data_IF_576808829819
#
_entry.id   IF_576808829819
#
_cell.length_a   1.000
_cell.length_b   1.000
_cell.length_c   1.000
_cell.angle_alpha   90.00
_cell.angle_beta   90.00
_cell.angle_gamma   90.00
#
_symmetry.space_group_name_H-M   'P 1'
#
loop_
_entity.id
_entity.type
_entity.pdbx_description
1 polymer ?
#
# COMPACT_ATOMS: atom_id res chain seq x y z
N UNK A 1 4.77 -22.63 -4.91
CA UNK A 1 3.37 -23.62 -3.97
C UNK A 1 4.28 -22.33 -2.74
N UNK A 2 3.55 -21.60 -2.02
CA UNK A 2 3.87 -20.69 -1.09
C UNK A 2 2.85 -20.91 -0.22
N UNK A 3 2.67 -22.37 0.65
CA UNK A 3 1.68 -22.89 1.38
C UNK A 3 2.97 -22.58 2.38
N UNK A 4 2.99 -21.42 3.55
CA UNK A 4 3.26 -21.40 4.86
C UNK A 4 2.14 -20.63 5.89
N UNK A 5 1.43 -20.44 6.24
CA UNK A 5 0.32 -19.98 7.27
C UNK A 5 0.89 -20.51 8.86
N UNK A 6 2.33 -18.98 9.01
CA UNK A 6 3.17 -18.99 10.26
C UNK A 6 1.67 -18.33 10.82
N UNK A 7 2.16 -19.06 12.10
CA UNK A 7 0.93 -18.30 13.43
C UNK A 7 1.12 -17.01 13.47
N UNK A 8 -0.30 -16.40 13.54
CA UNK A 8 -0.75 -14.39 13.81
C UNK A 8 -0.49 -14.20 15.26
N UNK A 9 0.90 -13.74 15.42
CA UNK A 9 1.01 -13.61 16.77
C UNK A 9 1.89 -11.95 16.91
N UNK A 10 3.07 -12.24 15.27
CA UNK A 10 3.69 -10.65 15.62
C UNK A 10 4.47 -10.59 13.88
N UNK A 11 3.79 -11.15 12.84
CA UNK A 11 4.37 -10.87 11.91
C UNK A 11 4.34 -9.87 11.04
N UNK A 12 5.20 -9.16 11.13
CA UNK A 12 5.35 -8.06 9.84
C UNK A 12 6.29 -8.84 8.53
N UNK A 13 5.87 -8.55 7.46
CA UNK A 13 5.88 -9.63 6.20
C UNK A 13 6.37 -8.37 5.03
N UNK A 14 8.25 -8.37 4.79
CA UNK A 14 8.06 -7.57 3.62
C UNK A 14 8.56 -8.50 2.22
N UNK A 15 8.01 -7.94 1.44
CA UNK A 15 8.24 -8.72 0.29
C UNK A 15 8.88 -7.90 -0.65
N UNK A 16 10.07 -8.13 -1.33
CA UNK A 16 10.95 -7.24 -2.43
C UNK A 16 10.70 -8.03 -3.25
N UNK A 17 10.29 -6.89 -4.92
CA UNK A 17 9.77 -7.48 -6.33
C UNK A 17 8.47 -7.37 -6.16
N UNK A 18 8.49 -7.60 -8.03
CA UNK A 18 6.88 -7.46 -7.91
C UNK A 18 5.76 -7.16 -7.99
N UNK A 19 5.26 -6.30 -7.28
CA UNK A 19 4.86 -5.58 -5.93
C UNK A 19 3.16 -5.94 -6.19
N UNK A 20 2.40 -5.45 -6.83
CA UNK A 20 1.24 -5.55 -7.14
C UNK A 20 0.46 -6.81 -7.07
N UNK A 21 0.94 -7.35 -8.17
CA UNK A 21 0.31 -8.98 -8.07
C UNK A 21 0.70 -9.70 -6.67
N UNK A 22 2.24 -9.84 -5.93
CA UNK A 22 2.00 -10.70 -4.61
C UNK A 22 0.87 -10.11 -4.07
N UNK A 23 0.93 -9.04 -3.38
CA UNK A 23 -0.17 -7.91 -2.60
C UNK A 23 -1.51 -8.43 -2.98
N UNK A 24 -2.01 -8.59 -4.89
CA UNK A 24 -2.75 -9.14 -5.35
C UNK A 24 -3.24 -10.67 -5.08
N UNK A 25 -2.46 -11.23 -4.90
CA UNK A 25 -2.39 -12.96 -4.15
C UNK A 25 -2.91 -13.09 -2.99
N UNK A 26 -2.55 -11.84 -1.81
CA UNK A 26 -3.11 -12.36 -0.58
C UNK A 26 -3.88 -11.21 -0.42
N UNK A 27 -4.69 -11.15 -1.52
CA UNK A 27 -5.68 -9.89 -1.94
C UNK A 27 -7.15 -11.50 -2.19
N UNK A 28 -6.62 -12.51 -3.23
CA UNK A 28 -6.83 -13.24 -3.65
C UNK A 28 -6.95 -14.19 -2.63
N UNK A 29 -6.62 -14.57 -1.50
CA UNK A 29 -6.42 -15.24 -0.42
C UNK A 29 -8.09 -14.41 0.62
N UNK A 30 -8.50 -13.20 0.09
CA UNK A 30 -8.81 -12.57 1.28
C UNK A 30 -10.81 -13.20 1.00
N UNK A 31 -10.68 -13.61 0.50
CA UNK A 31 -12.21 -14.03 -0.03
C UNK A 31 -12.41 -15.31 0.88
N UNK A 32 -11.96 -16.29 1.72
CA UNK A 32 -11.26 -16.98 3.13
C UNK A 32 -11.16 -16.46 4.00
N UNK A 33 -10.75 -15.11 4.66
CA UNK A 33 -10.71 -14.83 6.05
C UNK A 33 -11.43 -13.97 6.54
N UNK A 34 -12.27 -13.08 6.12
CA UNK A 34 -13.54 -12.26 6.84
C UNK A 34 -12.77 -11.15 7.66
N UNK A 35 -11.97 -10.74 7.02
CA UNK A 35 -11.33 -9.95 8.15
C UNK A 35 -11.26 -8.29 7.33
N UNK A 36 -11.39 -7.40 8.01
CA UNK A 36 -11.16 -5.69 6.83
C UNK A 36 -10.11 -5.55 6.94
N UNK A 37 -9.69 -4.86 5.53
CA UNK A 37 -8.34 -4.90 4.87
C UNK A 37 -8.08 -3.54 4.33
N UNK A 38 -6.92 -2.71 4.94
CA UNK A 38 -6.55 -1.41 4.74
C UNK A 38 -5.40 -2.32 3.42
N UNK A 39 -5.52 -1.38 2.36
CA UNK A 39 -4.63 -1.31 1.39
C UNK A 39 -4.45 -0.05 0.60
N UNK A 40 -2.85 0.58 1.27
CA UNK A 40 -2.37 1.68 0.38
C UNK A 40 -1.71 0.96 -0.91
N UNK A 41 -2.08 1.21 -1.89
CA UNK A 41 -2.04 0.91 -3.26
C UNK A 41 -0.45 1.14 -3.62
N UNK A 42 -0.23 2.24 -3.41
CA UNK A 42 1.11 2.68 -3.19
C UNK A 42 1.29 4.48 -2.74
N UNK A 43 2.58 3.91 -1.53
CA UNK A 43 2.62 5.41 -0.93
C UNK A 43 3.44 6.70 -2.01
N UNK A 44 3.95 6.08 -2.63
CA UNK A 44 5.12 6.94 -3.46
C UNK A 44 3.77 8.10 -4.08
N UNK A 45 2.71 7.46 -4.49
CA UNK A 45 1.58 8.76 -4.73
C UNK A 45 1.34 10.45 -4.39
N UNK A 46 1.52 9.72 -2.98
CA UNK A 46 1.14 10.93 -1.72
C UNK A 46 2.55 11.72 -2.07
N UNK A 47 3.74 11.38 -2.32
CA UNK A 47 4.60 12.14 -2.19
C UNK A 47 5.35 13.06 -3.53
N UNK A 48 4.49 12.52 -4.56
CA UNK A 48 4.78 13.59 -5.68
C UNK A 48 3.74 13.52 -6.29
N UNK A 49 3.31 14.49 -7.62
CA UNK A 49 2.25 15.01 -7.99
C UNK A 49 1.09 15.29 -7.43
N UNK A 50 1.25 15.81 -5.99
CA UNK A 50 0.08 17.18 -5.23
C UNK A 50 -0.39 17.68 -5.76
N UNK A 51 -1.94 17.72 -6.54
CA UNK A 51 -2.31 19.43 -6.91
C UNK A 51 -2.27 19.95 -5.94
N UNK A 52 -3.00 19.85 -5.01
CA UNK A 52 -3.52 20.63 -4.02
C UNK A 52 -2.92 19.89 -2.36
N UNK A 53 -1.62 21.28 -1.84
CA UNK A 53 -1.66 21.32 -0.73
C UNK A 53 -2.14 22.35 0.28
N UNK A 54 -2.79 21.76 1.32
CA UNK A 54 -2.80 22.62 2.19
C UNK A 54 -2.47 22.62 3.70
N UNK A 55 -2.35 23.50 4.57
CA UNK A 55 -2.48 23.56 5.72
C UNK A 55 -3.04 23.08 6.47
N UNK A 56 -2.76 21.80 7.25
CA UNK A 56 -3.92 20.98 8.21
C UNK A 56 -5.27 22.11 9.33
N UNK A 57 -6.09 21.29 8.70
CA UNK A 57 -6.63 22.74 10.12
C UNK A 57 -7.00 21.89 11.56
N UNK A 58 -6.26 20.73 11.43
CA UNK A 58 -6.02 20.17 13.01
C UNK A 58 -4.75 20.22 13.48
N UNK A 59 -4.05 20.44 12.51
CA UNK A 59 -2.33 20.68 13.51
C UNK A 59 -1.58 21.13 12.13
N UNK A 60 -1.24 22.72 12.54
CA UNK A 60 -0.61 24.00 11.91
C UNK A 60 0.31 23.48 11.66
N UNK A 61 1.18 22.64 11.85
CA UNK A 61 2.78 22.14 11.60
C UNK A 61 2.76 20.81 10.40
N UNK A 62 1.53 20.98 10.19
CA UNK A 62 1.12 19.75 8.89
C UNK A 62 0.53 20.41 7.12
N UNK A 63 0.75 19.46 6.66
CA UNK A 63 -0.12 19.79 5.66
C UNK A 63 -0.81 18.47 5.30
N UNK A 64 -2.27 18.69 4.57
CA UNK A 64 -2.93 18.12 4.15
C UNK A 64 -3.07 17.82 2.80
N UNK A 65 -3.80 16.85 2.15
CA UNK A 65 -3.61 16.19 0.96
C UNK A 65 -5.13 16.11 0.53
N UNK A 66 -6.34 16.54 0.11
CA UNK A 66 -7.26 16.42 0.55
C UNK A 66 -8.06 15.18 -0.82
N UNK A 67 -7.54 15.60 -1.75
CA UNK A 67 -7.58 14.96 -3.16
C UNK A 67 -7.49 13.69 -2.90
N UNK A 68 -5.85 13.22 -2.56
CA UNK A 68 -5.49 11.96 -2.54
C UNK A 68 -5.90 11.67 -1.35
N UNK A 69 -6.60 12.29 -0.14
CA UNK A 69 -7.33 11.27 1.28
C UNK A 69 -8.69 10.51 0.28
N UNK A 70 -9.25 11.90 -0.48
CA UNK A 70 -10.65 11.23 -1.03
C UNK A 70 -11.05 10.09 -1.77
N UNK A 71 -9.92 9.89 -2.43
CA UNK A 71 -9.67 8.82 -3.32
C UNK A 71 -9.41 7.37 -2.59
N UNK A 72 -8.33 7.67 -2.04
CA UNK A 72 -8.10 6.64 -0.90
C UNK A 72 -9.47 6.34 -0.25
N UNK A 73 -10.24 7.24 0.49
CA UNK A 73 -11.24 6.98 1.39
C UNK A 73 -12.61 6.45 0.44
N UNK A 74 -12.63 6.64 -0.95
CA UNK A 74 -13.70 6.26 -1.87
C UNK A 74 -13.24 4.59 -1.80
N UNK A 75 -12.07 4.63 -2.27
CA UNK A 75 -11.86 2.92 -2.11
C UNK A 75 -12.00 2.10 -1.20
N UNK A 76 -11.32 2.78 -0.16
CA UNK A 76 -11.57 2.56 1.17
C UNK A 76 -12.93 1.95 1.08
N UNK A 77 -13.68 2.55 1.10
CA UNK A 77 -15.13 2.63 1.61
C UNK A 77 -15.95 0.97 0.26
N UNK A 78 -15.58 1.10 -0.68
CA UNK A 78 -16.49 0.49 -1.40
C UNK A 78 -15.50 -1.30 -1.19
N UNK A 79 -14.53 -1.63 -0.63
CA UNK A 79 -13.81 -2.72 -0.57
C UNK A 79 -14.33 -3.18 0.76
N UNK A 80 -14.51 -2.04 1.69
CA UNK A 80 -14.79 -2.65 3.50
C UNK A 80 -16.05 -2.06 3.98
N UNK A 81 -16.92 -1.98 2.98
CA UNK A 81 -18.46 -1.70 3.51
C UNK A 81 -19.18 -1.97 4.57
N UNK A 82 -19.26 -3.43 4.54
CA UNK A 82 -19.43 -4.53 5.32
C UNK A 82 -19.11 -4.16 7.16
N UNK A 83 -17.79 -4.27 6.99
CA UNK A 83 -17.14 -3.73 8.21
C UNK A 83 -17.15 -2.47 8.80
N UNK A 84 -17.50 -1.46 7.94
CA UNK A 84 -17.12 0.24 8.30
C UNK A 84 -19.07 0.33 8.57
N UNK A 85 -19.88 -0.16 7.93
CA UNK A 85 -21.58 -0.26 8.90
C UNK A 85 -21.19 -0.94 10.84
N UNK A 86 -20.26 -1.55 10.60
CA UNK A 86 -20.46 -2.73 11.95
C UNK A 86 -19.50 -1.65 13.12
N UNK A 87 -18.09 -1.36 12.55
CA UNK A 87 -17.05 -0.87 13.43
C UNK A 87 -17.93 0.67 13.57
N UNK A 88 -17.83 1.46 15.44
CA UNK A 88 -18.31 2.66 16.01
C UNK A 88 -17.11 3.10 16.31
N UNK A 89 -17.22 4.50 16.19
CA UNK A 89 -16.51 5.43 16.94
C UNK A 89 -16.42 5.06 17.94
N UNK A 90 -15.01 5.18 18.80
CA UNK A 90 -14.90 5.06 20.02
C UNK A 90 -14.77 7.11 21.37
N UNK A 91 -14.77 7.46 20.18
CA UNK A 91 -14.78 9.02 20.29
C UNK A 91 -15.17 9.65 19.85
N UNK A 92 -15.78 10.62 20.19
CA UNK A 92 -16.22 12.60 19.33
C UNK A 92 -15.51 13.47 18.58
N UNK A 93 -15.85 13.46 17.69
CA UNK A 93 -14.91 14.10 16.22
C UNK A 93 -15.24 15.36 15.89
N UNK A 94 -15.03 16.22 16.05
CA UNK A 94 -15.48 17.50 15.71
C UNK A 94 -14.97 18.04 14.26
N UNK A 95 -15.85 17.83 13.68
CA UNK A 95 -15.42 18.64 12.13
C UNK A 95 -15.06 19.82 11.75
N UNK A 96 -16.48 20.82 11.95
CA UNK A 96 -16.48 22.03 12.32
C UNK A 96 -17.43 22.74 13.72
N UNK A 97 -17.55 23.91 13.91
CA UNK A 97 -18.58 24.66 14.89
C UNK A 97 -19.56 23.59 15.03
N UNK A 98 -20.27 23.21 14.28
CA UNK A 98 -21.68 22.59 13.76
C UNK A 98 -21.89 21.77 13.21
N UNK A 99 -20.70 20.89 12.57
CA UNK A 99 -20.79 19.25 12.59
C UNK A 99 -19.74 18.69 13.24
N UNK A 100 -20.44 17.43 13.84
CA UNK A 100 -19.36 16.47 14.71
C UNK A 100 -20.03 14.86 14.54
N UNK A 101 -19.11 14.02 14.58
CA UNK A 101 -19.41 12.80 14.50
C UNK A 101 -19.77 12.48 16.31
N UNK A 102 -20.44 11.80 17.08
CA UNK A 102 -20.49 11.70 18.14
C UNK A 102 -20.07 10.00 18.65
N UNK A 103 -19.53 9.27 19.82
CA UNK A 103 -19.23 8.41 19.45
C UNK A 103 -20.43 7.12 19.50
N UNK A 104 -19.91 6.42 19.52
CA UNK A 104 -21.27 4.83 19.02
C UNK A 104 -21.51 4.56 17.29
N UNK A 105 -20.80 6.08 16.68
CA UNK A 105 -21.69 6.16 15.71
C UNK A 105 -20.36 5.31 14.00
N UNK A 106 -21.29 4.62 13.07
CA UNK A 106 -20.74 3.65 12.59
C UNK A 106 -19.39 4.63 11.57
N UNK A 107 -18.15 4.18 11.35
CA UNK A 107 -17.17 4.31 10.57
C UNK A 107 -17.55 4.58 9.26
N UNK A 108 -18.46 4.20 8.71
CA UNK A 108 -18.99 4.89 7.44
C UNK A 108 -19.45 6.48 7.41
N UNK A 109 -19.96 6.41 8.61
CA UNK A 109 -20.10 8.26 8.44
C UNK A 109 -18.80 9.03 8.66
N UNK A 110 -18.08 8.76 9.09
CA UNK A 110 -16.50 9.41 8.77
C UNK A 110 -15.73 9.35 7.77
N UNK A 111 -16.17 8.22 6.92
CA UNK A 111 -15.81 8.34 5.64
C UNK A 111 -16.87 9.28 4.80
N UNK A 112 -17.96 9.29 5.15
CA UNK A 112 -18.80 9.76 4.18
C UNK A 112 -18.80 11.31 4.33
N UNK A 113 -18.50 11.78 5.80
CA UNK A 113 -18.05 13.26 6.01
C UNK A 113 -16.92 13.36 5.23
N UNK A 114 -15.95 13.25 5.06
CA UNK A 114 -14.56 13.01 4.26
C UNK A 114 -14.65 13.66 3.02
N UNK A 115 -15.43 12.41 1.84
CA UNK A 115 -16.35 12.70 0.67
C UNK A 115 -16.84 13.78 0.78
N UNK A 116 -18.00 13.98 1.64
CA UNK A 116 -18.82 15.21 1.32
C UNK A 116 -18.04 16.78 1.05
N UNK A 117 -16.96 16.39 2.23
CA UNK A 117 -16.54 17.89 2.58
C UNK A 117 -14.52 17.39 2.46
N UNK A 118 -14.34 17.38 0.97
CA UNK A 118 -13.40 17.15 0.57
C UNK A 118 -12.09 18.08 1.61
N UNK A 119 -11.70 18.98 2.01
CA UNK A 119 -11.14 19.73 2.94
C UNK A 119 -10.82 18.71 4.56
N UNK A 120 -11.61 17.77 4.48
CA UNK A 120 -11.47 17.42 6.02
C UNK A 120 -10.68 15.56 6.00
N UNK A 121 -11.16 15.31 4.02
CA UNK A 121 -10.53 14.34 3.87
C UNK A 121 -9.18 13.54 4.49
N UNK A 122 -8.20 14.48 4.99
CA UNK A 122 -7.49 13.96 5.60
C UNK A 122 -7.15 13.74 7.10
N UNK A 123 -7.66 14.31 7.24
CA UNK A 123 -8.47 14.15 8.69
C UNK A 123 -9.17 12.61 8.83
N UNK A 124 -9.97 12.73 8.41
CA UNK A 124 -10.90 11.52 7.99
C UNK A 124 -9.96 10.40 7.92
N UNK A 125 -9.44 10.24 6.96
CA UNK A 125 -8.25 9.13 6.48
C UNK A 125 -7.43 9.14 7.95
N UNK A 126 -6.97 10.31 8.94
CA UNK A 126 -6.51 9.68 10.29
C UNK A 126 -7.43 9.24 11.04
N UNK A 127 -8.04 9.66 10.90
CA UNK A 127 -10.01 9.22 12.05
C UNK A 127 -9.79 7.31 11.92
N UNK A 128 -9.79 7.55 10.43
CA UNK A 128 -10.27 5.46 10.19
C UNK A 128 -9.07 5.07 10.40
N UNK A 129 -7.88 5.14 10.22
CA UNK A 129 -6.95 4.46 10.99
C UNK A 129 -6.40 4.43 12.67
N UNK A 130 -7.11 5.46 13.13
CA UNK A 130 -6.71 5.92 14.38
C UNK A 130 -7.50 4.63 14.69
N UNK A 131 -8.95 4.62 14.35
CA UNK A 131 -10.55 3.52 15.10
C UNK A 131 -10.01 2.10 14.49
N UNK A 132 -9.88 1.63 13.34
CA UNK A 132 -9.20 0.76 12.66
C UNK A 132 -8.17 -0.11 14.04
N UNK A 133 -6.95 0.63 14.25
CA UNK A 133 -5.88 0.45 15.51
C UNK A 133 -6.38 0.06 16.79
N UNK A 134 -7.35 0.98 16.98
CA UNK A 134 -8.26 0.57 18.18
C UNK A 134 -8.82 -0.26 18.75
N UNK A 135 -9.81 -0.68 17.90
CA UNK A 135 -10.66 -2.00 17.02
C UNK A 135 -10.43 -3.41 17.20
N UNK A 136 -9.19 -3.25 16.53
CA UNK A 136 -7.89 -4.47 16.10
C UNK A 136 -7.13 -4.75 17.74
N UNK A 137 -7.02 -3.42 18.51
CA UNK A 137 -6.85 -4.23 19.77
C UNK A 137 -7.35 -4.76 20.93
N UNK A 138 -8.68 -3.97 20.72
CA UNK A 138 -9.49 -4.66 21.47
C UNK A 138 -10.32 -6.18 21.08
N UNK A 139 -9.59 -6.17 19.89
CA UNK A 139 -9.91 -8.24 19.45
C UNK A 139 -11.19 -7.99 18.96
N UNK A 140 -11.81 -7.47 18.34
CA UNK A 140 -13.20 -6.92 17.67
C UNK A 140 -13.55 -7.39 16.06
N UNK A 141 -11.74 -7.13 15.57
CA UNK A 141 -11.49 -7.66 14.41
C UNK A 141 -10.22 -7.75 13.97
N UNK A 142 -9.69 -9.06 13.29
CA UNK A 142 -8.99 -8.80 12.84
C UNK A 142 -8.10 -7.69 11.71
N UNK A 143 -7.27 -7.50 11.46
CA UNK A 143 -6.53 -6.26 10.38
C UNK A 143 -5.31 -6.51 9.75
N UNK A 144 -5.80 -6.70 8.28
CA UNK A 144 -4.44 -6.60 7.45
C UNK A 144 -4.44 -5.19 6.95
N UNK A 145 -2.89 -5.18 6.70
CA UNK A 145 -2.56 -3.48 6.60
C UNK A 145 -1.31 -4.00 5.10
N UNK A 146 -1.88 -4.11 4.03
CA UNK A 146 -1.22 -3.75 2.65
C UNK A 146 -0.60 -2.33 2.74
N UNK A 147 0.91 -2.23 2.15
CA UNK A 147 1.12 -1.47 2.03
C UNK A 147 2.62 -1.60 0.79
N UNK A 148 1.90 -0.98 -0.13
CA UNK A 148 2.87 -0.95 -1.13
C UNK A 148 4.02 0.27 -1.57
N UNK A 149 5.52 0.18 -1.81
CA UNK A 149 5.77 0.83 -1.69
C UNK A 149 6.41 2.17 -0.47
N UNK A 150 6.70 0.83 0.98
CA UNK A 150 6.80 1.45 2.47
C UNK A 150 7.88 3.08 2.15
N UNK A 151 9.02 2.53 1.53
CA UNK A 151 9.98 3.01 1.14
C UNK A 151 9.58 4.90 0.85
N UNK A 152 8.54 5.18 0.66
CA UNK A 152 8.59 6.59 0.28
C UNK A 152 8.07 7.43 1.99
N UNK A 153 7.81 6.55 2.65
CA UNK A 153 6.91 6.83 4.18
C UNK A 153 8.83 8.18 4.81
N UNK A 154 9.67 7.31 3.90
CA UNK A 154 11.00 7.62 5.24
C UNK A 154 11.79 8.34 3.73
N UNK A 155 11.75 8.66 3.04
CA UNK A 155 12.27 9.07 1.41
C UNK A 155 12.23 10.56 1.49
N UNK A 156 12.72 11.31 0.10
CA UNK A 156 12.54 12.17 -0.06
C UNK A 156 11.08 12.47 -0.84
N UNK A 157 10.09 14.49 -0.68
CA UNK A 157 9.57 14.71 -1.33
C UNK A 157 9.66 15.22 -2.81
N UNK A 158 8.77 15.19 -3.41
CA UNK A 158 9.06 16.42 -4.68
C UNK A 158 7.99 17.75 -4.57
N UNK A 159 7.56 17.71 -2.95
CA UNK A 159 6.45 18.73 -2.86
C UNK A 159 7.55 20.04 -2.40
N UNK A 160 7.07 21.53 -2.70
CA UNK A 160 7.30 22.49 -2.31
C UNK A 160 6.34 23.24 -1.68
N UNK A 161 6.85 24.11 -0.41
CA UNK A 161 5.79 25.17 0.44
C UNK A 161 5.35 25.93 -0.76
N UNK A 162 4.53 27.10 -0.05
CA UNK A 162 4.07 28.66 -0.66
C UNK A 162 5.90 29.36 -0.95
N UNK A 163 6.85 29.22 0.23
CA UNK A 163 7.96 29.68 0.35
C UNK A 163 9.09 29.12 -0.50
N UNK A 164 8.56 27.85 -1.63
CA UNK A 164 9.59 27.05 -2.28
C UNK A 164 10.56 26.31 -1.76
N UNK A 165 9.96 26.27 -0.08
CA UNK A 165 11.18 25.58 0.63
C UNK A 165 10.66 24.01 0.43
N UNK A 166 11.21 22.90 1.00
CA UNK A 166 10.91 21.48 0.53
C UNK A 166 10.08 21.26 1.41
N UNK A 167 9.38 20.51 0.84
CA UNK A 167 7.93 19.55 2.35
C UNK A 167 9.07 18.07 2.70
N UNK A 168 8.65 18.09 4.11
CA UNK A 168 9.22 16.88 4.65
C UNK A 168 8.43 16.00 4.37
N UNK A 169 8.41 14.52 4.57
CA UNK A 169 7.29 13.35 4.40
C UNK A 169 6.74 13.68 5.93
N UNK A 170 7.10 13.82 7.15
CA UNK A 170 6.60 14.02 8.62
C UNK A 170 5.80 15.18 8.14
N UNK A 171 5.71 16.30 7.78
CA UNK A 171 5.05 17.18 7.92
C UNK A 171 3.57 16.67 7.12
N UNK A 172 3.78 15.61 5.90
CA UNK A 172 2.52 15.50 5.21
C UNK A 172 1.33 14.58 6.44
N UNK A 173 0.17 14.79 6.46
CA UNK A 173 -0.89 14.34 7.58
C UNK A 173 -0.90 12.57 7.33
N UNK A 174 -1.22 13.05 5.82
CA UNK A 174 -1.26 11.33 5.06
C UNK A 174 -0.22 10.14 5.69
N UNK A 175 1.50 10.51 5.60
CA UNK A 175 2.53 10.00 5.28
C UNK A 175 2.91 9.81 7.29
N UNK A 176 2.39 10.69 7.78
CA UNK A 176 2.53 10.96 9.18
C UNK A 176 1.82 9.96 10.12
N UNK A 177 0.48 10.07 9.58
CA UNK A 177 -0.66 8.62 9.74
C UNK A 177 -0.51 7.00 9.31
N UNK A 178 0.19 7.47 8.85
CA UNK A 178 0.38 5.82 7.89
C UNK A 178 2.23 5.38 8.84
N UNK A 179 2.67 6.28 9.04
CA UNK A 179 4.03 6.05 10.29
C UNK A 179 3.26 5.48 11.34
N UNK A 180 2.44 6.07 12.00
CA UNK A 180 2.11 5.58 13.36
C UNK A 180 1.02 4.15 12.78
N UNK A 181 0.41 4.25 11.88
CA UNK A 181 -0.16 2.37 11.66
C UNK A 181 1.32 1.29 11.46
N UNK A 182 2.15 1.51 11.33
CA UNK A 182 3.19 0.99 10.29
C UNK A 182 4.15 0.79 12.08
N UNK A 183 3.97 0.98 13.06
CA UNK A 183 4.34 0.91 14.57
C UNK A 183 3.61 -0.60 15.21
N UNK A 184 4.24 -1.39 15.66
CA UNK A 184 4.16 -2.74 16.43
C UNK A 184 3.67 -2.03 17.47
N UNK A 185 2.60 -1.54 17.85
CA UNK A 185 1.84 -1.03 18.99
C UNK A 185 0.66 -1.15 19.36
N UNK A 186 0.28 -2.34 18.26
CA UNK A 186 -1.01 -3.02 18.63
C UNK A 186 -0.64 -4.40 17.77
N UNK A 187 -2.14 -5.09 18.51
CA UNK A 187 -2.06 -7.02 18.37
C UNK A 187 -3.05 -7.37 17.13
N UNK A 188 -3.57 -8.13 17.15
CA UNK A 188 -4.62 -8.70 16.37
C UNK A 188 -4.39 -8.72 14.94
N UNK A 189 -3.32 -7.97 14.23
CA UNK A 189 -3.28 -7.75 12.66
C UNK A 189 -1.71 -7.88 12.58
N UNK A 190 -1.71 -8.49 11.09
CA UNK A 190 -0.55 -8.16 10.42
C UNK A 190 -0.32 -7.35 9.49
N UNK A 191 0.84 -6.64 9.31
CA UNK A 191 1.44 -5.41 8.43
C UNK A 191 2.05 -6.52 7.31
N UNK A 192 1.76 -6.16 5.75
CA UNK A 192 2.64 -6.76 4.67
C UNK A 192 2.81 -5.60 3.71
N UNK A 193 4.34 -5.03 3.87
CA UNK A 193 4.62 -3.78 3.21
C UNK A 193 5.31 -4.33 1.98
N UNK A 194 6.09 -3.87 0.70
CA UNK A 194 7.17 -3.50 0.17
C UNK A 194 7.63 -2.62 -0.08
N UNK A 195 8.77 -2.74 -0.48
CA UNK A 195 10.04 -1.78 -0.94
C UNK A 195 10.12 -1.84 -2.27
N UNK A 196 9.73 -0.52 -2.90
CA UNK A 196 9.84 -0.94 -4.31
C UNK A 196 10.40 1.03 -4.64
N UNK A 197 11.34 0.23 -5.79
CA UNK A 197 12.51 1.02 -6.28
C UNK A 197 11.89 1.81 -7.53
N UNK A 198 10.55 1.53 -8.33
CA UNK A 198 9.93 1.88 -9.37
C UNK A 198 9.01 2.97 -9.05
N UNK A 199 9.14 4.09 -9.32
CA UNK A 199 8.88 5.16 -8.78
C UNK A 199 9.15 6.12 -7.79
N UNK A 200 10.40 5.39 -7.09
CA UNK A 200 10.81 6.01 -5.72
C UNK A 200 11.73 7.46 -5.93
N UNK A 201 11.88 8.29 -5.19
CA UNK A 201 12.67 9.70 -5.49
C UNK A 201 13.36 9.27 -4.96
N UNK A 202 14.43 10.20 -5.92
CA UNK A 202 15.86 10.49 -5.01
C UNK A 202 16.85 9.05 -4.78
N UNK A 203 16.49 7.70 -5.45
CA UNK A 203 16.92 6.45 -5.40
C UNK A 203 17.75 6.18 -6.70
N UNK A 204 18.65 5.89 -6.45
CA UNK A 204 19.48 4.50 -7.70
C UNK A 204 18.89 3.73 -8.18
N UNK A 205 18.21 4.02 -9.65
CA UNK A 205 17.81 2.53 -10.30
C UNK A 205 18.08 1.20 -10.60
N UNK A 206 19.58 0.72 -10.04
CA UNK A 206 19.79 -0.52 -9.38
C UNK A 206 19.62 -0.72 -8.10
N UNK A 207 18.95 0.08 -7.05
CA UNK A 207 18.99 -0.21 -5.64
C UNK A 207 17.51 -0.93 -5.63
N UNK A 208 17.92 -2.05 -4.81
CA UNK A 208 16.81 -3.21 -4.26
C UNK A 208 17.15 -3.97 -3.51
N UNK A 209 18.10 -3.55 -2.69
CA UNK A 209 17.81 -3.87 -1.05
C UNK A 209 17.21 -3.18 0.32
N UNK A 210 16.27 -3.87 0.91
CA UNK A 210 15.89 -3.07 1.85
C UNK A 210 16.28 -1.76 2.51
N UNK A 211 17.98 -2.11 3.04
CA UNK A 211 18.34 -1.14 3.88
C UNK A 211 18.80 0.09 2.99
N UNK A 212 19.44 -0.01 1.78
CA UNK A 212 19.19 0.88 0.66
C UNK A 212 18.23 1.74 0.29
N UNK A 213 16.96 1.09 0.18
CA UNK A 213 15.51 1.86 -0.12
C UNK A 213 15.00 2.38 1.12
N UNK A 214 14.89 1.71 2.05
CA UNK A 214 14.48 2.92 3.87
C UNK A 214 14.97 3.49 4.27
N UNK A 215 16.64 3.80 3.83
CA UNK A 215 17.61 4.16 4.50
C UNK A 215 17.31 3.61 5.93
N UNK A 216 18.57 4.81 6.41
CA UNK A 216 18.68 4.14 8.33
C UNK A 216 17.01 4.12 9.14
N UNK A 217 16.90 5.55 8.83
CA UNK A 217 15.53 6.00 9.54
C UNK A 217 14.12 5.31 9.44
N UNK A 218 14.40 4.42 8.47
CA UNK A 218 13.14 3.09 7.93
C UNK A 218 13.65 2.34 8.02
N UNK A 219 14.60 1.80 8.53
CA UNK A 219 14.56 0.55 8.79
C UNK A 219 14.98 0.21 10.03
N UNK A 220 15.48 1.22 10.91
CA UNK A 220 15.29 1.52 12.45
C UNK A 220 14.02 1.34 12.66
N UNK A 221 12.96 2.39 12.12
CA UNK A 221 12.08 2.36 12.52
C UNK A 221 11.18 0.86 12.61
N UNK A 222 11.27 -0.07 11.90
CA UNK A 222 11.00 -1.27 10.95
C UNK A 222 11.27 -2.53 11.89
N UNK A 223 12.44 -2.07 12.14
CA UNK A 223 13.12 -3.17 13.25
C UNK A 223 12.76 -3.57 14.44
N UNK A 224 11.60 -5.03 14.97
CA UNK A 224 12.04 -6.10 14.06
C UNK A 224 10.96 -6.70 12.99
N UNK A 225 11.92 -6.69 11.83
CA UNK A 225 11.07 -7.30 10.65
C UNK A 225 11.27 -8.32 10.05
N UNK A 226 10.31 -9.35 9.11
CA UNK A 226 10.77 -10.62 8.35
C UNK A 226 10.80 -9.88 6.87
N UNK A 227 12.03 -9.99 6.46
CA UNK A 227 12.70 -9.76 5.14
C UNK A 227 12.42 -11.38 4.53
N UNK A 228 10.95 -10.86 2.92
CA UNK A 228 11.19 -12.32 2.15
C UNK A 228 11.22 -11.45 1.06
N UNK A 229 12.67 -12.05 0.14
CA UNK A 229 13.14 -11.76 -1.21
C UNK A 229 12.22 -12.35 -2.28
N UNK A 230 12.21 -11.79 -3.01
CA UNK A 230 11.08 -11.84 -4.33
C UNK A 230 12.10 -12.27 -5.74
N UNK A 231 12.40 -13.32 -5.71
CA UNK A 231 13.24 -13.77 -7.47
C UNK A 231 12.17 -13.68 -8.40
N UNK A 232 13.18 -13.97 -9.77
CA UNK A 232 12.59 -14.05 -11.04
C UNK A 232 11.70 -15.27 -10.75
N UNK A 233 11.33 -15.71 -12.40
CA UNK A 233 10.70 -17.14 -12.38
C UNK A 233 11.43 -18.00 -12.07
N UNK A 234 11.13 -19.06 -11.50
CA UNK A 234 11.77 -20.78 -11.34
C UNK A 234 11.26 -21.11 -12.60
N UNK A 235 12.20 -22.41 -13.60
CA UNK A 235 11.44 -23.07 -14.41
C UNK A 235 10.45 -23.34 -15.16
N UNK A 236 9.76 -24.20 -13.60
CA UNK A 236 8.45 -24.31 -13.61
C UNK A 236 7.39 -23.18 -13.86
N UNK A 237 7.60 -22.52 -13.10
CA UNK A 237 6.65 -20.92 -13.13
C UNK A 237 6.71 -20.37 -14.78
N UNK A 238 7.55 -20.13 -15.32
CA UNK A 238 8.50 -19.55 -16.41
C UNK A 238 7.49 -20.45 -17.41
N UNK A 239 7.87 -21.59 -17.43
CA UNK A 239 7.04 -22.74 -18.20
C UNK A 239 5.20 -22.29 -17.84
N UNK A 240 4.63 -22.60 -16.97
CA UNK A 240 3.21 -21.92 -16.57
C UNK A 240 3.03 -20.60 -16.88
N UNK A 241 4.01 -19.48 -17.11
CA UNK A 241 3.28 -18.33 -17.20
C UNK A 241 3.52 -18.76 -18.55
N UNK A 242 4.36 -19.11 -19.54
CA UNK A 242 4.70 -19.18 -20.90
C UNK A 242 3.41 -20.01 -21.83
N UNK A 243 2.67 -21.08 -20.91
CA UNK A 243 1.74 -21.74 -21.47
C UNK A 243 0.59 -21.33 -21.36
N UNK A 244 0.18 -20.28 -20.20
CA UNK A 244 -1.01 -19.50 -19.86
C UNK A 244 -1.16 -18.72 -21.20
N UNK A 245 0.00 -17.78 -21.73
CA UNK A 245 -0.01 -16.88 -22.99
C UNK A 245 -0.28 -17.28 -23.94
N UNK A 246 0.23 -18.41 -24.17
CA UNK A 246 0.06 -19.11 -25.12
C UNK A 246 -1.53 -19.89 -25.60
N UNK A 247 -2.00 -19.89 -24.48
CA UNK A 247 -3.32 -20.99 -24.35
C UNK A 247 -4.30 -19.76 -24.49
N UNK A 248 -4.02 -18.37 -23.76
CA UNK A 248 -5.31 -17.25 -24.16
C UNK A 248 -4.61 -16.76 -25.34
N UNK A 249 -3.89 -17.06 -26.20
CA UNK A 249 -3.28 -16.62 -27.73
C UNK A 249 -3.24 -14.93 -27.44
N UNK A 250 -2.39 -15.05 -26.67
CA UNK A 250 -1.44 -13.64 -26.31
C UNK A 250 -0.44 -13.01 -27.06
N UNK A 251 0.44 -14.19 -27.44
CA UNK A 251 1.68 -14.34 -27.96
C UNK A 251 1.09 -14.69 -29.52
N UNK A 252 1.10 -14.12 -30.68
CA UNK A 252 0.46 -14.02 -31.83
C UNK A 252 1.65 -14.53 -32.63
N UNK A 253 2.97 -13.99 -32.53
CA UNK A 253 4.13 -14.77 -33.37
C UNK A 253 4.41 -16.17 -33.70
N UNK A 254 4.15 -16.57 -34.87
CA UNK A 254 4.50 -18.02 -34.63
C UNK A 254 5.71 -18.72 -34.48
N UNK A 255 6.83 -17.92 -34.75
CA UNK A 255 8.05 -18.37 -34.00
C UNK A 255 8.55 -18.57 -32.95
N UNK A 256 7.89 -18.10 -31.83
CA UNK A 256 7.62 -17.39 -30.50
C UNK A 256 6.92 -18.87 -29.86
N UNK A 257 6.21 -20.00 -30.64
CA UNK A 257 5.41 -21.07 -30.35
C UNK A 257 6.61 -22.37 -30.48
N UNK A 258 8.27 -21.82 -31.03
CA UNK A 258 9.15 -23.07 -31.26
C UNK A 258 9.75 -22.97 -29.84
N UNK A 259 10.76 -23.90 -29.72
CA UNK A 259 11.28 -24.12 -28.69
C UNK A 259 12.43 -23.22 -28.22
N UNK A 260 13.10 -22.91 -30.11
CA UNK A 260 14.11 -21.34 -30.06
C UNK A 260 13.89 -20.43 -29.63
N UNK A 261 11.97 -19.71 -29.85
CA UNK A 261 12.15 -19.17 -29.67
C UNK A 261 11.35 -18.61 -28.19
N UNK A 262 11.02 -19.67 -27.02
CA UNK A 262 11.26 -20.01 -25.87
C UNK A 262 12.36 -19.93 -25.32
N UNK A 263 13.69 -20.48 -25.77
CA UNK A 263 14.78 -19.83 -25.17
C UNK A 263 15.02 -18.51 -25.57
N UNK A 264 15.17 -18.23 -26.77
CA UNK A 264 15.08 -16.65 -26.82
C UNK A 264 14.48 -15.71 -25.75
N UNK A 265 13.07 -16.15 -25.44
CA UNK A 265 12.43 -15.52 -24.59
C UNK A 265 13.15 -15.03 -23.42
N UNK A 266 13.33 -17.09 -22.84
CA UNK A 266 14.07 -16.90 -21.39
C UNK A 266 15.50 -16.17 -21.33
N UNK A 267 16.22 -16.21 -22.50
CA UNK A 267 17.31 -15.19 -22.70
C UNK A 267 17.26 -13.45 -22.41
N UNK A 268 16.35 -13.24 -23.09
CA UNK A 268 15.82 -11.94 -22.90
C UNK A 268 15.37 -11.51 -22.26
N UNK A 269 14.33 -12.27 -21.26
CA UNK A 269 13.59 -11.80 -19.88
C UNK A 269 14.93 -12.21 -18.65
N UNK A 270 15.56 -12.99 -18.98
CA UNK A 270 16.45 -13.36 -17.68
C UNK A 270 15.57 -13.90 -16.51
N UNK A 271 14.14 -14.43 -17.19
CA UNK A 271 12.97 -15.12 -16.62
C UNK A 271 12.42 -13.83 -15.37
N UNK A 272 12.63 -12.57 -15.68
CA UNK A 272 11.97 -11.69 -14.89
C UNK A 272 10.48 -11.01 -15.49
N UNK A 273 9.38 -11.38 -14.66
CA UNK A 273 8.31 -11.36 -15.42
C UNK A 273 7.72 -10.18 -15.75
N UNK A 274 8.20 -9.02 -15.48
CA UNK A 274 7.46 -7.94 -15.93
C UNK A 274 8.53 -7.79 -17.66
N UNK A 275 9.95 -7.96 -17.56
CA UNK A 275 10.42 -7.84 -19.09
C UNK A 275 9.63 -9.17 -19.75
N UNK A 276 9.67 -10.08 -19.00
CA UNK A 276 8.82 -11.30 -19.93
C UNK A 276 7.55 -10.38 -20.32
N UNK A 277 6.80 -9.97 -19.80
CA UNK A 277 5.44 -9.69 -19.97
C UNK A 277 5.24 -8.68 -20.56
N UNK A 278 6.33 -7.59 -20.48
CA UNK A 278 6.58 -6.44 -21.34
C UNK A 278 7.07 -6.82 -23.04
N UNK A 279 7.86 -7.93 -23.12
CA UNK A 279 8.20 -8.58 -24.33
C UNK A 279 7.18 -9.15 -24.92
N UNK A 280 6.59 -9.72 -24.44
CA UNK A 280 5.41 -10.77 -24.72
C UNK A 280 3.70 -10.24 -25.38
N UNK A 281 4.08 -8.89 -24.66
CA UNK A 281 2.60 -7.88 -24.92
C UNK A 281 2.80 -6.95 -26.28
N UNK A 282 4.17 -7.38 -26.94
CA UNK A 282 4.48 -6.90 -28.63
C UNK A 282 4.66 -7.77 -29.72
N UNK A 283 4.70 -9.24 -28.82
CA UNK A 283 4.85 -10.63 -30.07
C UNK A 283 3.54 -10.81 -30.63
#
# INVERSE_FOLDING_TARGET
>A
MLLGIANFSDLCIFICGMISYVLLGTQGHKLLLRAPTLFVLSAHLWLKNCRELMPSSYNASRFDQPVEASVWLKNFRITNERFLKQMKTQQKYIWSKREFTDEGHPLIEVIDQGLTRVKNASDSVGIVLKELKAQCQSGTFKLVVGVDGVNALWGQTTLRKEDKSPVYPGELTLIHNLRKLMKNDWNNGAVVATVTQTGSLFTPKAAYLPHELLGKDGFDFLDPFLPIQVTGYSEREFESCYQYYKDRHWIQHEKAHTEDGKKELIFLSNRNPAVLERICSFL
#
